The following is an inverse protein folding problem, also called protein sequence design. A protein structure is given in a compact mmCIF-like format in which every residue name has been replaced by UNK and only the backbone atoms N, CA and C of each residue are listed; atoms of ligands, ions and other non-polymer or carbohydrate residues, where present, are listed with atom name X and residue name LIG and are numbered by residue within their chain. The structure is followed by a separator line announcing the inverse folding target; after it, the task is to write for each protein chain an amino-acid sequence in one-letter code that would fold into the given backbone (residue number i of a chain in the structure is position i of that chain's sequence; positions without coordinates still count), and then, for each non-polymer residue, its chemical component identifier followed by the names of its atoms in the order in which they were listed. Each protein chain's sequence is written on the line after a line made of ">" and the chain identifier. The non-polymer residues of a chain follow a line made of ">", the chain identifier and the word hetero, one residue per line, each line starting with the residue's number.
data_IF_327258027934
#
_entry.id   IF_327258027934
#
_cell.length_a   1.000
_cell.length_b   1.000
_cell.length_c   1.000
_cell.angle_alpha   90.00
_cell.angle_beta   90.00
_cell.angle_gamma   90.00
#
_symmetry.space_group_name_H-M   'P 1'
#
loop_
_entity.id
_entity.type
_entity.pdbx_description
1 polymer ?
#
# COMPACT_ATOMS: atom_id res chain seq x y z
N UNK A 1 25.16 40.88 5.77
CA UNK A 1 23.96 40.33 5.28
C UNK A 1 22.59 39.99 6.67
N UNK A 2 21.90 40.11 6.36
CA UNK A 2 20.92 40.21 7.20
C UNK A 2 20.24 39.40 7.36
N UNK A 3 20.15 38.83 9.16
CA UNK A 3 19.30 38.23 9.21
C UNK A 3 17.72 37.46 8.85
N UNK A 4 17.19 38.95 8.38
CA UNK A 4 15.59 38.65 7.68
C UNK A 4 16.00 37.62 6.10
N UNK A 5 17.65 37.80 5.62
CA UNK A 5 16.90 37.40 4.59
C UNK A 5 17.71 35.79 4.77
N UNK A 6 18.60 35.39 5.22
CA UNK A 6 18.83 34.08 6.23
C UNK A 6 17.56 33.34 6.56
N UNK A 7 16.95 33.89 7.44
CA UNK A 7 15.58 33.66 8.02
C UNK A 7 14.47 32.86 6.55
N UNK A 8 14.25 34.11 5.81
CA UNK A 8 13.75 33.64 4.56
C UNK A 8 14.28 32.62 3.80
N UNK A 9 15.35 32.22 3.50
CA UNK A 9 16.20 31.05 2.83
C UNK A 9 15.84 30.06 3.67
N UNK A 10 15.70 29.79 5.03
CA UNK A 10 15.63 28.89 5.58
C UNK A 10 13.98 28.34 5.72
N UNK A 11 13.24 29.48 5.76
CA UNK A 11 12.10 28.76 5.22
C UNK A 11 11.67 28.26 4.44
N UNK A 12 11.98 28.51 3.18
CA UNK A 12 11.99 28.39 1.59
C UNK A 12 12.52 27.00 2.04
N UNK A 13 13.63 26.77 1.90
CA UNK A 13 14.13 25.61 2.63
C UNK A 13 13.30 24.42 3.17
N UNK A 14 12.86 24.90 3.89
CA UNK A 14 11.38 23.91 4.83
C UNK A 14 10.36 23.86 4.10
N UNK A 15 9.88 24.76 3.06
CA UNK A 15 9.20 24.29 2.47
C UNK A 15 9.35 23.71 0.94
N UNK A 16 10.16 23.92 0.60
CA UNK A 16 10.54 22.74 -0.73
C UNK A 16 10.92 21.40 -0.17
N UNK A 17 10.92 20.93 1.10
CA UNK A 17 11.72 19.87 1.89
C UNK A 17 10.35 19.34 2.32
N UNK A 18 9.07 19.66 2.50
CA UNK A 18 8.11 19.19 2.75
C UNK A 18 7.07 19.39 1.56
N UNK A 19 7.58 19.74 0.88
CA UNK A 19 6.81 19.69 -0.71
C UNK A 19 7.75 18.34 -1.27
N UNK A 20 8.97 18.02 -0.92
CA UNK A 20 9.64 16.84 -1.73
C UNK A 20 9.24 15.25 -0.88
N UNK A 21 9.11 15.40 0.70
CA UNK A 21 7.96 14.50 1.39
C UNK A 21 7.27 14.83 1.30
N UNK A 22 6.64 13.59 1.12
CA UNK A 22 4.57 13.40 1.00
C UNK A 22 4.69 13.64 2.51
N UNK A 23 3.38 14.16 2.47
CA UNK A 23 2.85 14.76 3.87
C UNK A 23 2.16 13.10 4.50
N UNK A 24 2.67 13.22 5.66
CA UNK A 24 2.10 12.17 6.27
C UNK A 24 0.56 11.60 6.36
N UNK A 25 -0.04 12.76 5.91
CA UNK A 25 -1.50 12.54 6.29
C UNK A 25 -2.15 12.24 4.54
N UNK A 26 -1.02 11.81 3.97
CA UNK A 26 -1.46 11.59 2.36
C UNK A 26 -1.76 9.94 2.22
N UNK A 27 -0.95 9.28 3.53
CA UNK A 27 -0.94 7.98 3.67
C UNK A 27 -2.21 7.33 3.94
N UNK A 28 -2.87 8.52 4.91
CA UNK A 28 -4.48 7.98 5.63
C UNK A 28 -5.16 7.89 3.99
N UNK A 29 -5.11 9.06 3.60
CA UNK A 29 -5.97 9.31 2.31
C UNK A 29 -5.44 7.79 1.16
N UNK A 30 -4.22 7.66 1.04
CA UNK A 30 -4.14 6.33 0.51
C UNK A 30 -4.38 5.31 1.02
N UNK A 31 -4.94 5.03 2.34
CA UNK A 31 -5.68 4.15 3.11
C UNK A 31 -6.82 3.93 3.13
N UNK A 32 -7.37 4.90 2.65
CA UNK A 32 -8.74 5.09 2.71
C UNK A 32 -9.59 4.65 1.56
N UNK A 33 -8.32 5.35 0.24
CA UNK A 33 -8.99 4.95 -0.75
C UNK A 33 -8.83 3.41 -1.03
N UNK A 34 -7.47 2.41 -0.87
CA UNK A 34 -7.40 1.26 -0.46
C UNK A 34 -8.64 0.45 0.13
N UNK A 35 -8.88 1.17 1.23
CA UNK A 35 -9.93 0.31 2.27
C UNK A 35 -10.91 0.42 1.43
N UNK A 36 -11.69 1.33 0.74
CA UNK A 36 -12.58 0.90 -0.10
C UNK A 36 -12.70 0.01 -1.12
N UNK A 37 -11.34 -0.17 -1.53
CA UNK A 37 -10.85 -0.60 -3.20
C UNK A 37 -10.91 -2.22 -2.29
N UNK A 38 -10.56 -2.29 -1.00
CA UNK A 38 -10.63 -3.45 -0.51
C UNK A 38 -11.89 -4.00 -0.05
N UNK A 39 -12.95 -3.55 0.61
CA UNK A 39 -14.12 -3.90 1.13
C UNK A 39 -15.22 -4.28 -0.21
N UNK A 40 -14.93 -3.18 -1.62
CA UNK A 40 -15.60 -3.29 -2.69
C UNK A 40 -14.89 -4.63 -3.47
N UNK A 41 -13.45 -5.16 -3.70
CA UNK A 41 -13.57 -6.38 -3.87
C UNK A 41 -13.93 -7.39 -3.04
N UNK A 42 -13.66 -7.37 -1.65
CA UNK A 42 -14.38 -8.37 -0.67
C UNK A 42 -15.84 -8.80 -0.93
N UNK A 43 -16.47 -7.98 -1.72
CA UNK A 43 -17.79 -8.03 -1.52
C UNK A 43 -17.97 -8.85 -3.02
N UNK A 44 -17.28 -8.15 -4.02
CA UNK A 44 -17.59 -8.40 -5.25
C UNK A 44 -16.83 -10.19 -4.78
N UNK A 45 -15.78 -10.29 -4.46
CA UNK A 45 -15.46 -12.26 -4.43
C UNK A 45 -16.53 -13.26 -3.40
N UNK A 46 -17.06 -11.80 -2.59
CA UNK A 46 -17.92 -12.81 -1.36
C UNK A 46 -18.92 -13.34 -2.48
N UNK A 47 -19.83 -12.51 -3.25
CA UNK A 47 -21.02 -12.52 -3.62
C UNK A 47 -21.21 -12.63 -5.27
N UNK A 48 -20.31 -12.73 -6.05
CA UNK A 48 -20.22 -12.03 -7.78
C UNK A 48 -19.08 -12.81 -8.02
N UNK A 49 -18.04 -13.46 -7.64
CA UNK A 49 -16.63 -14.08 -8.35
C UNK A 49 -17.47 -15.11 -8.00
N UNK A 50 -17.20 -16.12 -9.19
CA UNK A 50 -17.81 -17.72 -9.21
C UNK A 50 -16.79 -18.48 -10.45
N UNK A 51 -15.60 -18.40 -10.07
CA UNK A 51 -13.91 -18.98 -11.29
C UNK A 51 -14.67 -20.54 -10.99
N UNK A 52 -14.65 -20.72 -12.64
CA UNK A 52 -14.39 -22.29 -13.16
C UNK A 52 -13.76 -23.25 -11.94
N UNK A 53 -12.85 -23.10 -11.76
CA UNK A 53 -11.46 -23.79 -10.66
C UNK A 53 -12.14 -22.90 -9.31
N UNK A 54 -12.30 -23.90 -8.51
CA UNK A 54 -12.50 -23.36 -7.00
C UNK A 54 -11.43 -22.79 -6.64
N UNK A 55 -10.46 -23.52 -6.59
CA UNK A 55 -9.15 -23.03 -5.99
C UNK A 55 -8.61 -21.26 -6.27
N UNK A 56 -9.30 -20.58 -7.43
CA UNK A 56 -9.24 -19.32 -7.20
C UNK A 56 -9.92 -18.38 -6.67
N UNK A 57 -11.02 -18.89 -6.21
CA UNK A 57 -11.67 -18.17 -5.16
C UNK A 57 -10.83 -18.04 -3.88
N UNK A 58 -10.01 -19.29 -3.49
CA UNK A 58 -9.28 -19.09 -2.27
C UNK A 58 -7.80 -18.12 -2.69
N UNK A 59 -7.62 -17.87 -3.82
CA UNK A 59 -6.56 -17.09 -4.90
C UNK A 59 -7.21 -15.67 -4.08
N UNK A 60 -8.34 -15.45 -4.33
CA UNK A 60 -8.72 -13.92 -4.22
C UNK A 60 -9.18 -13.78 -2.71
N UNK A 61 -9.49 -14.66 -1.88
CA UNK A 61 -9.45 -14.58 -0.51
C UNK A 61 -7.70 -14.11 0.15
N UNK A 62 -7.24 -14.79 -0.10
CA UNK A 62 -6.15 -14.51 0.15
C UNK A 62 -5.82 -12.92 -0.03
N UNK A 63 -5.90 -12.85 -1.55
CA UNK A 63 -5.46 -10.73 -1.87
C UNK A 63 -6.00 -10.33 -1.34
N UNK A 64 -7.24 -10.58 -0.74
CA UNK A 64 -8.32 -9.57 0.03
C UNK A 64 -7.89 -10.00 1.31
N UNK A 65 -7.53 -10.46 2.02
CA UNK A 65 -6.69 -10.67 3.52
C UNK A 65 -5.78 -9.88 3.49
N UNK A 66 -5.01 -10.16 2.54
CA UNK A 66 -3.78 -9.33 2.57
C UNK A 66 -3.79 -7.72 2.60
N UNK A 67 -4.64 -7.59 1.22
CA UNK A 67 -5.15 -6.05 1.19
C UNK A 67 -5.84 -5.45 2.20
N UNK A 68 -6.67 -6.19 3.20
CA UNK A 68 -7.60 -5.67 4.05
C UNK A 68 -5.84 -5.18 5.37
N UNK A 69 -5.43 -6.17 5.82
CA UNK A 69 -4.45 -6.28 6.68
C UNK A 69 -3.30 -5.41 6.60
N UNK A 70 -3.00 -5.08 5.28
CA UNK A 70 -1.56 -3.83 4.93
C UNK A 70 -2.42 -2.72 4.56
N UNK A 71 -4.02 -2.36 4.25
CA UNK A 71 -3.92 -1.66 4.69
C UNK A 71 -4.58 -0.87 5.70
N UNK A 72 -5.24 -2.09 6.81
CA UNK A 72 -5.38 -1.40 7.87
C UNK A 72 -3.56 -0.56 8.89
N UNK A 73 -2.94 -1.24 8.48
CA UNK A 73 -1.55 -1.14 8.63
C UNK A 73 -0.92 0.45 8.16
N UNK A 74 -1.40 0.65 6.63
CA UNK A 74 -1.06 1.89 6.10
C UNK A 74 -1.43 2.91 7.14
N UNK A 75 -2.84 2.84 7.56
CA UNK A 75 -3.47 4.18 8.72
C UNK A 75 -2.22 4.74 9.52
N UNK A 76 -1.45 3.62 9.92
CA UNK A 76 -1.20 3.69 11.06
C UNK A 76 0.40 4.49 10.54
N UNK A 77 0.72 4.30 9.10
CA UNK A 77 1.96 5.17 8.79
C UNK A 77 2.55 6.29 8.89
N UNK A 78 1.45 7.81 9.36
CA UNK A 78 1.66 8.74 9.64
C UNK A 78 2.78 8.52 11.72
N UNK A 79 2.53 7.77 11.96
CA UNK A 79 2.48 7.82 13.21
C UNK A 79 4.04 6.78 13.13
N UNK A 80 4.71 6.23 12.15
CA UNK A 80 5.81 5.47 12.36
C UNK A 80 7.23 6.36 12.68
N UNK A 81 8.27 5.77 12.25
CA UNK A 81 9.62 7.03 12.80
C UNK A 81 9.58 7.47 11.13
N UNK A 82 9.66 6.46 10.61
CA UNK A 82 9.81 6.57 8.33
C UNK A 82 8.36 6.51 7.80
N UNK A 83 7.39 7.33 7.89
CA UNK A 83 6.35 7.30 7.12
C UNK A 83 6.00 6.87 5.27
N UNK A 84 7.08 7.08 4.98
CA UNK A 84 7.10 7.22 3.80
C UNK A 84 8.21 6.10 3.29
N UNK A 85 8.68 5.58 3.88
CA UNK A 85 9.30 4.04 3.73
C UNK A 85 7.97 3.01 4.01
N UNK A 86 7.70 3.14 5.44
CA UNK A 86 6.69 2.45 5.96
C UNK A 86 5.29 2.32 4.99
N UNK A 87 5.22 3.36 4.32
CA UNK A 87 3.65 3.74 3.38
C UNK A 87 3.90 3.32 2.47
N UNK A 88 5.15 3.45 1.56
CA UNK A 88 5.68 3.35 0.53
C UNK A 88 5.71 1.63 0.10
N UNK A 89 6.10 1.08 1.02
CA UNK A 89 6.44 -0.48 0.79
C UNK A 89 5.04 -1.02 0.54
N UNK A 90 4.15 -0.66 1.86
CA UNK A 90 2.92 -1.19 1.78
C UNK A 90 2.09 -1.09 0.74
N UNK A 91 2.34 0.15 0.84
CA UNK A 91 1.57 0.80 -1.01
C UNK A 91 1.28 -0.19 -1.74
N UNK A 92 3.27 -0.43 -2.34
CA UNK A 92 3.79 -1.39 -3.70
C UNK A 92 3.27 -2.70 -2.95
N UNK A 93 3.30 -3.00 -2.09
CA UNK A 93 3.21 -4.73 -1.80
C UNK A 93 1.65 -4.82 -1.58
N UNK A 94 0.50 -4.07 -1.63
CA UNK A 94 -0.46 -4.00 -2.13
C UNK A 94 -1.05 -4.13 -3.63
N UNK A 95 -0.31 -3.28 -4.10
CA UNK A 95 -0.47 -3.07 -5.32
C UNK A 95 0.19 -4.74 -6.45
N UNK A 96 1.90 -5.23 -5.74
CA UNK A 96 2.06 -6.16 -6.57
C UNK A 96 1.30 -7.36 -5.91
N UNK A 97 1.40 -7.82 -4.68
CA UNK A 97 0.90 -8.88 -4.09
C UNK A 97 -0.86 -9.20 -4.48
N UNK A 98 -2.18 -8.49 -3.62
CA UNK A 98 -3.21 -8.53 -3.96
C UNK A 98 -3.49 -7.97 -4.95
N UNK A 99 -3.13 -6.79 -6.02
CA UNK A 99 -3.41 -6.84 -7.29
C UNK A 99 -3.11 -8.14 -8.31
N UNK A 100 -1.72 -8.77 -7.92
CA UNK A 100 -1.37 -9.84 -9.07
C UNK A 100 -2.53 -11.24 -8.62
N UNK A 101 -2.76 -11.21 -7.49
CA UNK A 101 -3.67 -12.03 -6.68
C UNK A 101 -5.09 -11.98 -7.25
N UNK A 102 -5.57 -10.97 -7.29
CA UNK A 102 -6.84 -10.80 -7.94
C UNK A 102 -6.67 -10.58 -9.34
N UNK A 103 -5.77 -10.57 -10.32
CA UNK A 103 -5.69 -10.85 -11.33
C UNK A 103 -5.40 -12.38 -11.51
N UNK A 104 -4.44 -12.93 -11.37
CA UNK A 104 -4.63 -14.79 -11.21
C UNK A 104 -6.26 -15.00 -11.17
N UNK A 105 -6.73 -14.70 -10.03
CA UNK A 105 -8.30 -15.08 -9.70
C UNK A 105 -9.35 -14.68 -10.63
N UNK A 106 -8.85 -13.48 -11.37
CA UNK A 106 -9.95 -13.14 -12.48
C UNK A 106 -9.67 -14.26 -13.84
N UNK A 107 -8.16 -14.27 -13.94
CA UNK A 107 -8.04 -14.36 -15.30
C UNK A 107 -7.69 -16.26 -15.23
N UNK A 108 -7.31 -16.74 -13.96
CA UNK A 108 -7.45 -18.04 -13.94
C UNK A 108 -6.23 -19.24 -14.55
N UNK A 109 -5.31 -17.98 -14.36
CA UNK A 109 -4.06 -17.90 -15.18
C UNK A 109 -2.86 -17.05 -14.20
N UNK A 110 -2.34 -19.00 -13.21
CA UNK A 110 -1.65 -18.83 -12.33
C UNK A 110 0.16 -18.04 -13.37
N UNK A 111 -0.04 -17.42 -14.39
CA UNK A 111 1.03 -16.84 -15.38
C UNK A 111 1.18 -15.85 -15.01
N UNK A 112 0.37 -14.87 -14.35
CA UNK A 112 0.42 -13.89 -13.38
C UNK A 112 0.88 -13.44 -12.54
N UNK A 113 0.93 -14.55 -11.73
CA UNK A 113 1.80 -14.91 -10.22
C UNK A 113 3.40 -14.40 -10.25
N UNK A 114 3.77 -14.04 -11.30
CA UNK A 114 4.93 -13.03 -11.30
C UNK A 114 5.76 -12.36 -10.75
N UNK A 115 4.93 -11.19 -9.84
CA UNK A 115 4.91 -10.20 -9.60
C UNK A 115 4.42 -10.28 -7.96
N UNK A 116 3.82 -11.62 -7.54
CA UNK A 116 2.96 -11.76 -6.15
C UNK A 116 4.62 -11.96 -5.13
N UNK A 117 5.48 -12.75 -5.32
CA UNK A 117 6.73 -12.83 -4.78
C UNK A 117 7.15 -11.27 -4.18
N UNK A 118 7.23 -10.49 -5.13
CA UNK A 118 8.07 -9.33 -5.00
C UNK A 118 7.34 -8.26 -3.99
N UNK A 119 5.81 -8.33 -4.66
CA UNK A 119 5.29 -8.18 -3.09
C UNK A 119 5.24 -8.36 -1.89
N UNK A 120 5.49 -9.44 -1.54
CA UNK A 120 5.64 -10.22 -0.29
C UNK A 120 6.87 -9.99 0.09
N UNK A 121 7.79 -9.75 -0.68
CA UNK A 121 9.12 -9.04 -0.18
C UNK A 121 8.49 -7.65 0.34
N UNK A 122 7.86 -7.02 -0.22
CA UNK A 122 7.57 -5.62 -0.07
C UNK A 122 6.72 -5.54 1.34
N UNK A 123 5.94 -6.20 1.17
CA UNK A 123 5.55 -6.61 2.87
C UNK A 123 6.09 -6.95 3.93
N UNK A 124 7.30 -7.67 4.00
CA UNK A 124 8.04 -8.10 4.86
C UNK A 124 9.40 -6.87 4.92
N UNK A 125 9.47 -6.26 4.05
CA UNK A 125 10.73 -4.88 4.20
C UNK A 125 9.63 -4.17 5.06
N UNK A 126 8.17 -3.79 4.82
CA UNK A 126 7.18 -2.40 5.20
C UNK A 126 7.22 -3.30 6.97
N UNK A 127 7.30 -4.43 7.36
CA UNK A 127 7.04 -4.50 8.56
C UNK A 127 8.41 -4.89 9.44
N UNK A 128 9.71 -4.88 8.53
CA UNK A 128 10.80 -4.94 9.21
C UNK A 128 11.41 -3.03 9.65
N UNK A 129 10.91 -2.37 8.96
CA UNK A 129 11.11 -1.26 8.79
C UNK A 129 11.00 -0.32 10.37
N UNK A 130 9.72 -1.15 10.79
CA UNK A 130 8.91 -0.91 12.04
C UNK A 130 10.51 -1.15 12.89
N UNK A 131 11.20 -1.95 13.47
CA UNK A 131 12.32 -1.85 13.87
C UNK A 131 13.27 -1.01 14.26
N UNK A 132 13.16 -0.28 13.28
CA UNK A 132 14.30 0.84 13.66
C UNK A 132 13.47 2.25 13.88
#
# INVERSE_FOLDING_TARGET
>A
MRVKDSKRYNLREDERRKERTMDPRMWRKVAAVSGMAALGLGTYGAHVFKPQNPSYKEVWQTASLYHLVHTAALVSAPSTKYPNIFGGLLTAGILAFSGTCYMVALCEDRKYATLAPFGGFAFIAAWGSLLF
#
